data_IF_565182361290
#
_entry.id   IF_565182361290
#
_cell.length_a   1.000
_cell.length_b   1.000
_cell.length_c   1.000
_cell.angle_alpha   90.00
_cell.angle_beta   90.00
_cell.angle_gamma   90.00
#
_symmetry.space_group_name_H-M   'P 1'
#
loop_
_entity.id
_entity.type
_entity.pdbx_description
1 polymer ?
#
# COMPACT_ATOMS: atom_id res chain seq x y z
N UNK A 1 15.99 12.57 -1.84
CA UNK A 1 14.47 11.75 -2.17
C UNK A 1 13.71 12.34 -1.46
N UNK A 2 12.08 12.51 -2.05
CA UNK A 2 11.28 13.76 -1.47
C UNK A 2 9.58 12.19 -1.39
N UNK A 3 9.50 12.49 -0.14
CA UNK A 3 7.45 11.35 -0.57
C UNK A 3 6.72 12.53 0.14
N UNK A 4 5.76 12.52 -0.32
CA UNK A 4 4.46 13.48 -0.36
C UNK A 4 3.30 13.08 -0.64
N UNK A 5 2.00 13.24 -0.28
CA UNK A 5 0.94 12.75 -0.95
C UNK A 5 0.42 13.06 -2.16
N UNK A 6 -0.02 12.17 -2.83
CA UNK A 6 -0.60 11.83 -4.48
C UNK A 6 -1.61 13.13 -4.51
N UNK A 7 -1.29 13.87 -5.21
CA UNK A 7 -1.96 14.71 -6.50
C UNK A 7 -2.80 13.87 -7.83
N UNK A 8 -3.91 14.25 -8.11
CA UNK A 8 -4.74 13.72 -9.19
C UNK A 8 -3.88 13.99 -10.67
N UNK A 9 -2.98 14.74 -10.76
CA UNK A 9 -1.47 14.70 -11.54
C UNK A 9 -0.94 13.11 -11.55
N UNK A 10 -0.46 12.83 -11.09
CA UNK A 10 0.13 11.98 -10.39
C UNK A 10 -0.24 10.64 -11.12
N UNK A 11 -1.65 10.49 -11.47
CA UNK A 11 -2.25 8.96 -12.24
C UNK A 11 -1.79 8.46 -12.65
N UNK A 12 -1.14 8.65 -13.81
CA UNK A 12 -0.38 8.52 -15.04
C UNK A 12 1.02 7.80 -14.42
N UNK A 13 1.53 8.13 -13.91
CA UNK A 13 3.03 7.96 -12.91
C UNK A 13 2.53 6.67 -12.28
N UNK A 14 1.71 7.10 -11.48
CA UNK A 14 1.27 5.57 -10.46
C UNK A 14 0.96 4.63 -11.64
N UNK A 15 -0.23 4.42 -12.07
CA UNK A 15 -0.30 3.52 -13.52
C UNK A 15 0.81 2.29 -14.29
N UNK A 16 1.56 3.76 -14.53
CA UNK A 16 2.79 3.08 -15.02
C UNK A 16 3.72 2.33 -14.19
N UNK A 17 4.10 2.72 -12.90
CA UNK A 17 4.53 1.94 -12.12
C UNK A 17 4.23 0.90 -11.42
N UNK A 18 2.94 0.39 -11.11
CA UNK A 18 2.03 -0.35 -10.75
C UNK A 18 1.92 -1.68 -12.37
N UNK A 19 2.38 -1.62 -12.94
CA UNK A 19 2.29 -2.33 -14.36
C UNK A 19 3.85 -2.64 -14.24
N UNK A 20 4.59 -1.90 -14.06
CA UNK A 20 6.08 -2.50 -13.83
C UNK A 20 6.20 -3.39 -12.88
N UNK A 21 6.03 -2.99 -11.55
CA UNK A 21 5.86 -3.82 -10.53
C UNK A 21 5.21 -5.11 -10.21
N UNK A 22 4.20 -4.98 -10.92
CA UNK A 22 3.23 -6.44 -11.04
C UNK A 22 2.62 -6.77 -11.94
N UNK A 23 2.53 -8.27 -12.20
CA UNK A 23 2.35 -9.36 -13.78
C UNK A 23 0.40 -8.30 -13.69
N UNK A 24 -0.08 -8.61 -14.45
CA UNK A 24 -1.35 -8.13 -15.55
C UNK A 24 -2.49 -8.96 -13.96
N UNK A 25 -2.40 -9.81 -13.77
CA UNK A 25 -3.04 -10.51 -12.88
C UNK A 25 -3.38 -10.22 -11.40
N UNK A 26 -2.33 -9.64 -10.92
CA UNK A 26 -2.24 -8.77 -10.06
C UNK A 26 -2.29 -7.40 -9.53
N UNK A 27 -1.88 -6.58 -10.32
CA UNK A 27 -1.86 -5.31 -10.77
C UNK A 27 -3.06 -4.34 -10.87
N UNK A 28 -3.22 -3.43 -9.74
CA UNK A 28 -4.33 -2.74 -9.71
C UNK A 28 -4.62 -1.76 -11.29
N UNK A 29 -5.96 -2.16 -11.56
CA UNK A 29 -6.46 -1.45 -12.80
C UNK A 29 -6.31 0.55 -12.78
N UNK A 30 -5.90 1.04 -13.60
CA UNK A 30 -6.19 2.32 -13.68
C UNK A 30 -7.48 2.96 -13.13
N UNK A 31 -8.51 2.51 -12.98
CA UNK A 31 -10.32 2.53 -12.80
C UNK A 31 -9.53 2.55 -11.32
N UNK A 32 -9.28 1.36 -10.68
CA UNK A 32 -8.65 1.37 -9.24
C UNK A 32 -8.61 1.98 -8.90
N UNK A 33 -6.85 2.22 -9.06
CA UNK A 33 -6.14 3.43 -8.65
C UNK A 33 -6.49 5.38 -8.29
N UNK A 34 -7.62 5.49 -9.76
CA UNK A 34 -7.97 6.79 -9.88
C UNK A 34 -9.44 6.74 -9.07
N UNK A 35 -10.10 5.71 -8.63
CA UNK A 35 -10.81 5.98 -7.29
C UNK A 35 -9.97 5.78 -5.99
N UNK A 36 -9.36 5.11 -6.15
CA UNK A 36 -8.45 5.34 -4.57
C UNK A 36 -7.68 6.53 -4.46
N UNK A 37 -7.47 7.39 -5.79
CA UNK A 37 -7.12 8.77 -5.50
C UNK A 37 -7.69 10.11 -5.22
N UNK A 38 -8.94 9.66 -5.97
CA UNK A 38 -10.36 10.45 -5.63
C UNK A 38 -11.08 10.56 -4.42
N UNK A 39 -11.00 9.44 -3.32
CA UNK A 39 -11.59 9.19 -2.16
C UNK A 39 -10.61 9.44 -1.19
N UNK A 40 -9.08 8.50 -1.54
CA UNK A 40 -8.28 8.88 -0.13
C UNK A 40 -6.91 9.23 -0.56
N UNK A 41 -6.59 10.75 -0.87
CA UNK A 41 -5.51 10.97 -2.09
C UNK A 41 -4.60 11.07 -0.32
N UNK A 42 -4.92 11.55 0.92
CA UNK A 42 -4.36 11.29 1.75
C UNK A 42 -3.31 10.29 2.70
N UNK A 43 -3.88 9.82 1.80
CA UNK A 43 -3.80 7.94 2.45
C UNK A 43 -2.78 6.94 0.86
N UNK A 44 -2.33 7.89 0.05
CA UNK A 44 -1.56 7.27 -0.86
C UNK A 44 -0.35 8.84 -1.42
N UNK A 45 1.33 7.80 -0.89
CA UNK A 45 1.99 8.51 -0.54
C UNK A 45 2.91 8.02 -2.17
N UNK A 46 3.26 8.90 -2.80
CA UNK A 46 4.17 9.14 -4.03
C UNK A 46 5.99 9.26 -3.20
N UNK A 47 7.09 8.39 -3.65
CA UNK A 47 8.12 9.20 -3.82
C UNK A 47 9.19 9.57 -4.90
N UNK A 48 9.65 10.37 -5.36
CA UNK A 48 10.34 10.94 -5.54
C UNK A 48 11.83 11.05 -5.85
N UNK A 49 12.74 11.17 -7.06
CA UNK A 49 13.83 10.96 -6.99
C UNK A 49 13.96 12.56 -7.79
N UNK A 50 14.68 13.84 -7.44
CA UNK A 50 13.78 14.67 -8.63
C UNK A 50 12.49 14.54 -8.84
N UNK A 51 12.72 14.64 -10.60
CA UNK A 51 10.96 15.11 -10.80
C UNK A 51 10.38 13.25 -11.50
N UNK A 52 11.69 12.39 -10.82
CA UNK A 52 11.41 11.12 -11.49
C UNK A 52 10.32 10.67 -10.48
N UNK A 53 8.66 9.85 -10.14
CA UNK A 53 8.46 9.05 -9.38
C UNK A 53 9.07 8.00 -9.63
N UNK A 54 9.21 7.23 -8.45
CA UNK A 54 10.35 5.71 -8.40
C UNK A 54 9.25 4.94 -7.50
N UNK A 55 8.21 5.54 -7.00
CA UNK A 55 7.76 4.58 -5.92
C UNK A 55 6.25 5.27 -5.55
N UNK A 56 5.36 4.05 -4.94
CA UNK A 56 4.35 4.59 -3.79
C UNK A 56 3.67 3.73 -3.35
N UNK A 57 3.08 4.02 -1.81
CA UNK A 57 2.88 3.16 -1.14
C UNK A 57 0.81 3.68 -0.84
N UNK A 58 -0.20 3.02 -0.90
CA UNK A 58 -1.55 3.38 -1.08
C UNK A 58 -2.12 2.07 -0.33
N UNK A 59 -3.26 2.44 0.68
CA UNK A 59 -4.38 1.81 0.92
C UNK A 59 -5.73 3.01 1.97
N UNK A 60 -6.32 2.18 1.86
CA UNK A 60 -7.58 2.71 2.50
C UNK A 60 -7.36 2.62 4.22
N UNK A 61 -8.31 3.43 4.84
CA UNK A 61 -8.50 3.21 6.24
C UNK A 61 -9.70 2.62 6.56
N UNK A 62 -10.34 2.07 7.36
CA UNK A 62 -11.28 1.09 8.02
C UNK A 62 -10.92 0.62 9.42
N UNK A 63 -12.32 0.67 10.12
CA UNK A 63 -12.70 0.14 11.31
C UNK A 63 -12.76 -1.98 11.07
N UNK A 64 -12.67 -1.95 10.19
CA UNK A 64 -12.41 -3.48 9.67
C UNK A 64 -10.99 -4.12 10.15
N UNK A 65 -11.07 -5.42 11.16
CA UNK A 65 -9.54 -5.64 11.19
C UNK A 65 -9.28 -6.24 9.73
N UNK A 66 -9.79 -6.82 9.25
CA UNK A 66 -9.29 -8.03 8.34
C UNK A 66 -8.77 -7.10 6.81
N UNK A 67 -7.72 -7.05 6.30
CA UNK A 67 -7.69 -6.86 4.24
C UNK A 67 -8.81 -7.73 3.53
N UNK A 68 -9.91 -7.02 2.92
CA UNK A 68 -10.75 -8.14 2.23
C UNK A 68 -10.68 -7.44 0.79
N UNK A 69 -10.59 -8.67 0.00
CA UNK A 69 -10.76 -8.22 -1.63
C UNK A 69 -11.71 -7.43 -2.34
N UNK A 70 -12.73 -6.71 -1.54
CA UNK A 70 -13.55 -5.55 -1.73
C UNK A 70 -13.27 -4.58 -1.67
N UNK A 71 -12.01 -4.36 -0.93
CA UNK A 71 -11.15 -3.02 -0.43
C UNK A 71 -10.56 -2.39 -1.67
N UNK A 72 -10.01 -3.48 -2.55
CA UNK A 72 -9.27 -3.01 -3.64
C UNK A 72 -9.92 -2.56 -4.57
N UNK A 73 -11.00 -3.03 -4.46
CA UNK A 73 -11.50 -2.40 -5.67
C UNK A 73 -12.86 -1.34 -5.56
N UNK A 74 -13.30 -1.08 -4.49
CA UNK A 74 -14.30 -0.43 -3.91
C UNK A 74 -13.44 0.58 -2.76
N UNK A 75 -12.95 1.65 -3.38
CA UNK A 75 -12.72 2.70 -2.57
C UNK A 75 -13.76 3.94 -1.95
N UNK A 76 -14.97 3.47 -1.90
CA UNK A 76 -16.11 4.21 -1.09
C UNK A 76 -15.90 3.67 -0.23
N UNK A 77 -14.89 2.18 0.44
CA UNK A 77 -15.36 1.45 1.96
C UNK A 77 -14.31 2.17 2.21
N UNK A 78 -13.79 3.18 2.17
CA UNK A 78 -12.63 3.93 2.99
C UNK A 78 -13.44 4.86 3.90
N UNK A 79 -13.09 4.89 5.19
CA UNK A 79 -13.74 5.64 6.73
C UNK A 79 -12.52 6.53 6.77
N UNK A 80 -12.20 7.71 6.83
CA UNK A 80 -11.27 8.64 7.48
C UNK A 80 -10.82 8.45 9.00
N UNK A 81 -12.68 8.25 9.82
CA UNK A 81 -12.34 7.66 10.99
C UNK A 81 -11.56 6.54 11.42
N UNK A 82 -11.38 5.17 10.75
CA UNK A 82 -11.17 3.87 10.89
C UNK A 82 -10.02 3.57 11.96
N UNK A 83 -10.02 2.58 12.23
CA UNK A 83 -9.09 2.15 13.14
C UNK A 83 -7.55 1.38 12.87
N UNK A 84 -8.09 1.39 11.28
CA UNK A 84 -6.95 0.69 10.77
C UNK A 84 -6.25 0.75 9.05
N UNK A 85 -4.61 1.35 9.20
CA UNK A 85 -4.93 1.53 8.16
C UNK A 85 -4.44 0.05 7.11
N UNK A 86 -5.23 -0.01 6.00
CA UNK A 86 -5.08 -0.90 5.26
C UNK A 86 -3.78 -0.34 3.80
N UNK A 87 -3.08 -1.41 3.48
CA UNK A 87 -2.01 -1.03 2.72
C UNK A 87 -2.18 -2.09 1.17
N UNK A 88 -2.16 -1.52 0.73
CA UNK A 88 -2.91 -2.31 -0.96
C UNK A 88 -1.59 -2.32 -1.92
N UNK A 89 -0.69 -1.40 -1.51
CA UNK A 89 0.62 -1.83 -2.72
C UNK A 89 1.79 -1.20 -1.89
N UNK A 90 2.81 -1.59 -1.84
CA UNK A 90 4.27 -1.26 -1.75
C UNK A 90 5.12 -1.47 -3.43
N UNK A 91 5.56 -0.38 -4.01
CA UNK A 91 5.71 -0.47 -5.28
C UNK A 91 7.08 0.70 -5.49
N UNK A 92 7.89 -0.08 -5.82
CA UNK A 92 9.41 0.77 -6.11
C UNK A 92 10.25 0.00 -7.43
N UNK A 93 9.68 1.01 -8.17
CA UNK A 93 10.27 0.60 -9.90
C UNK A 93 11.80 0.18 -9.66
N UNK A 94 12.05 -1.28 -10.57
CA UNK A 94 13.23 -2.05 -10.13
C UNK A 94 14.52 -1.72 -10.31
N UNK A 95 15.01 -0.17 -10.95
CA UNK A 95 16.23 0.65 -11.01
C UNK A 95 16.55 0.98 -9.53
N UNK A 96 15.56 1.06 -8.27
CA UNK A 96 15.58 1.45 -7.10
C UNK A 96 15.48 0.50 -5.98
N UNK A 97 15.46 -0.79 -6.85
CA UNK A 97 14.71 -1.73 -5.74
C UNK A 97 16.19 -1.79 -4.51
N UNK A 98 16.01 -2.68 -3.49
CA UNK A 98 17.40 -2.62 -2.79
C UNK A 98 18.70 -1.62 -2.35
N UNK A 99 17.77 -1.15 -2.09
CA UNK A 99 17.89 0.63 -2.06
C UNK A 99 17.54 1.49 -0.90
N UNK A 100 16.85 0.80 0.05
CA UNK A 100 16.29 0.98 0.96
C UNK A 100 15.16 2.32 0.62
N UNK A 101 14.60 2.58 -0.18
CA UNK A 101 13.64 3.71 -1.02
C UNK A 101 12.25 3.14 -0.45
N UNK A 102 12.27 1.76 -0.66
CA UNK A 102 10.13 1.08 0.50
C UNK A 102 10.69 1.21 1.48
N UNK A 103 11.85 0.73 2.04
CA UNK A 103 11.46 1.18 3.59
C UNK A 103 11.82 2.31 4.27
N UNK A 104 11.99 3.41 3.77
CA UNK A 104 12.14 4.52 3.87
C UNK A 104 10.21 5.04 3.53
N UNK A 105 9.80 4.71 2.41
CA UNK A 105 8.62 4.95 2.27
C UNK A 105 7.51 4.06 3.24
N UNK A 106 7.67 3.14 3.56
CA UNK A 106 7.14 2.22 4.53
C UNK A 106 7.01 2.90 5.90
N UNK A 107 7.80 3.63 6.22
CA UNK A 107 8.49 3.95 7.79
C UNK A 107 7.81 5.39 7.60
N UNK A 108 7.75 5.77 6.25
CA UNK A 108 6.61 7.55 6.62
C UNK A 108 5.16 7.35 6.65
N UNK A 109 4.80 5.95 6.45
CA UNK A 109 3.34 5.56 6.56
C UNK A 109 3.22 5.05 7.99
N UNK A 110 4.08 4.25 8.11
CA UNK A 110 3.86 3.77 9.65
C UNK A 110 3.67 5.06 10.59
N UNK A 111 4.71 5.87 10.73
CA UNK A 111 4.98 7.29 10.92
C UNK A 111 3.55 8.18 11.02
N UNK A 112 2.86 8.28 10.08
CA UNK A 112 2.15 8.99 9.58
C UNK A 112 0.59 8.04 10.35
N UNK A 113 0.75 6.95 10.60
CA UNK A 113 -0.62 6.50 10.80
C UNK A 113 -0.80 6.43 12.69
N UNK A 114 0.23 6.56 12.86
CA UNK A 114 0.40 6.54 14.22
C UNK A 114 0.39 8.22 14.61
N UNK A 115 0.51 8.87 13.86
CA UNK A 115 0.54 10.16 14.18
C UNK A 115 -0.91 10.74 14.51
N UNK A 116 -1.71 9.61 13.12
CA UNK A 116 -3.35 9.76 13.08
C UNK A 116 -3.78 9.14 14.28
N UNK A 117 -3.06 8.57 14.95
CA UNK A 117 -4.02 7.75 16.45
C UNK A 117 -4.67 6.20 15.55
N UNK A 118 -4.36 6.09 14.95
CA UNK A 118 -4.62 4.40 14.14
C UNK A 118 -4.02 3.31 15.19
N UNK A 119 -4.79 2.50 15.12
CA UNK A 119 -4.00 1.13 15.47
C UNK A 119 -3.42 0.42 15.19
N UNK A 120 -2.84 0.55 13.94
CA UNK A 120 -1.54 -0.17 13.37
C UNK A 120 -1.98 -0.11 12.02
N UNK A 121 -1.47 -1.07 11.29
CA UNK A 121 -1.72 -1.39 9.66
C UNK A 121 -1.71 -2.44 9.04
N UNK A 122 -2.68 -2.78 8.29
CA UNK A 122 -2.47 -4.35 8.06
C UNK A 122 -2.13 -4.70 6.27
N UNK A 123 -1.54 -5.52 6.20
CA UNK A 123 -1.34 -5.80 4.52
C UNK A 123 -1.12 -7.16 4.54
N UNK A 124 -1.79 -7.35 3.09
CA UNK A 124 -1.28 -9.18 2.43
C UNK A 124 -0.19 -9.24 1.76
N UNK A 125 0.50 -10.19 1.73
CA UNK A 125 2.15 -10.67 0.85
C UNK A 125 1.98 -11.83 0.44
N UNK A 126 2.77 -12.04 -0.45
CA UNK A 126 3.13 -13.32 -1.02
C UNK A 126 4.48 -14.06 0.83
N UNK A 127 4.34 -15.32 0.54
CA UNK A 127 4.97 -16.02 1.84
C UNK A 127 6.64 -15.83 1.69
N UNK A 128 7.03 -15.24 0.27
CA UNK A 128 8.20 -14.74 0.63
C UNK A 128 8.42 -12.91 0.94
N UNK A 129 7.90 -12.92 1.39
CA UNK A 129 7.84 -11.28 2.05
C UNK A 129 7.44 -11.27 3.39
N UNK A 130 7.01 -12.28 4.11
CA UNK A 130 6.50 -12.41 5.29
C UNK A 130 7.66 -11.47 6.18
N UNK A 131 8.58 -12.44 5.87
CA UNK A 131 9.81 -11.58 6.77
C UNK A 131 11.10 -10.41 6.31
N UNK A 132 10.86 -9.92 5.25
CA UNK A 132 10.62 -8.56 5.10
C UNK A 132 10.26 -7.81 6.27
N UNK A 133 8.67 -7.84 6.12
CA UNK A 133 7.79 -6.96 6.83
C UNK A 133 7.87 -7.21 8.20
N UNK A 134 8.03 -8.27 8.33
CA UNK A 134 8.63 -8.51 9.74
C UNK A 134 9.53 -7.80 10.39
N UNK A 135 10.39 -7.15 9.92
CA UNK A 135 11.45 -6.38 9.83
C UNK A 135 10.86 -4.88 9.83
N UNK A 136 9.92 -4.71 10.16
CA UNK A 136 9.50 -3.10 10.60
C UNK A 136 8.36 -3.42 11.14
N UNK A 137 8.32 -4.73 12.20
CA UNK A 137 7.26 -5.38 13.07
C UNK A 137 5.83 -5.99 12.92
N UNK A 138 5.58 -5.69 11.89
CA UNK A 138 4.41 -6.71 11.22
C UNK A 138 4.97 -7.76 11.56
N UNK A 139 3.53 -8.52 12.25
CA UNK A 139 3.68 -10.36 12.41
C UNK A 139 2.15 -10.86 11.67
N UNK A 140 2.63 -11.74 11.12
CA UNK A 140 2.06 -12.62 10.15
C UNK A 140 0.83 -13.51 10.92
N UNK A 141 -0.29 -13.17 10.23
CA UNK A 141 -1.58 -13.75 10.66
C UNK A 141 -2.36 -14.84 10.09
N UNK A 142 -1.14 -15.38 9.12
CA UNK A 142 -1.52 -16.82 8.77
C UNK A 142 -1.98 -16.49 7.14
N UNK A 143 -2.81 -17.44 6.52
CA UNK A 143 -3.02 -17.57 4.82
C UNK A 143 -4.64 -16.83 5.17
N UNK A 144 -4.28 -15.85 4.53
CA UNK A 144 -5.57 -15.00 4.02
C UNK A 144 -6.51 -14.94 3.39
N UNK A 145 -8.01 -14.64 3.48
CA UNK A 145 -8.98 -15.02 2.65
C UNK A 145 -8.86 -14.51 1.36
N UNK A 146 -7.66 -14.17 0.89
CA UNK A 146 -7.56 -13.65 -0.42
C UNK A 146 -7.34 -14.33 -1.54
N UNK A 147 -8.09 -14.42 -3.03
CA UNK A 147 -7.70 -15.23 -3.99
C UNK A 147 -7.53 -14.25 -4.98
N UNK A 148 -7.13 -12.94 -4.91
CA UNK A 148 -6.33 -12.11 -5.64
C UNK A 148 -5.20 -12.44 -6.72
N UNK A 149 -5.27 -12.63 -7.98
CA UNK A 149 -4.56 -13.18 -8.64
C UNK A 149 -4.12 -14.57 -8.98
N UNK A 150 -4.97 -15.07 -7.98
CA UNK A 150 -5.16 -17.24 -7.53
C UNK A 150 -3.48 -17.02 -6.98
N UNK A 151 -3.25 -16.21 -5.84
CA UNK A 151 -2.03 -16.65 -5.59
C UNK A 151 -2.54 -16.56 -4.07
N UNK A 152 -1.70 -17.33 -3.20
CA UNK A 152 -1.82 -17.31 -1.57
C UNK A 152 -1.19 -16.25 -1.17
N UNK A 153 -2.08 -15.65 0.13
CA UNK A 153 -1.70 -13.97 0.35
C UNK A 153 -1.83 -14.54 2.01
N UNK A 154 -0.83 -13.95 2.58
CA UNK A 154 -0.43 -13.42 3.86
C UNK A 154 -0.62 -12.43 4.71
N UNK A 155 -1.44 -12.34 5.67
CA UNK A 155 -2.14 -11.39 6.00
C UNK A 155 -1.23 -11.08 7.02
N UNK A 156 -0.24 -9.64 7.18
CA UNK A 156 0.56 -9.35 8.25
C UNK A 156 -0.14 -8.24 9.18
N UNK A 157 0.35 -7.58 10.73
CA UNK A 157 -0.42 -6.72 10.91
C UNK A 157 0.60 -5.89 11.61
N UNK A 158 0.73 -5.05 11.81
CA UNK A 158 1.53 -3.86 12.89
C UNK A 158 1.12 -3.22 13.83
N UNK A 159 0.79 -3.56 14.83
CA UNK A 159 -0.03 -2.59 16.42
C UNK A 159 0.99 -1.78 16.88
N UNK A 160 0.50 -0.74 17.00
CA UNK A 160 1.06 0.34 17.79
C UNK A 160 0.97 0.06 19.32
#
# INVERSE_FOLDING_TARGET
MQIRTAVPADLQGIVNIEVECFPAAEAATEASLSGRLAFYPNHFWVQLDGDRMIGFVNGMVTDEPDLRDEMYEDASLHNETGAWQMIFGVDTIPEYRCRGCAAALLNHVICEAKAQGRKGLVLTCKDKLVHYYAKFGFVSEGVSGSTHGNVVWYQTRLRF
#
